data_IF_348475413296
#
_entry.id   IF_348475413296
#
_cell.length_a   1.000
_cell.length_b   1.000
_cell.length_c   1.000
_cell.angle_alpha   90.00
_cell.angle_beta   90.00
_cell.angle_gamma   90.00
#
_symmetry.space_group_name_H-M   'P 1'
#
loop_
_entity.id
_entity.type
_entity.pdbx_description
1 polymer ?
#
# COMPACT_ATOMS: atom_id res chain seq x y z
N UNK A 1 -29.60 -5.45 9.38
CA UNK A 1 -28.95 -5.47 7.80
C UNK A 1 -30.16 -4.39 7.14
N UNK A 2 -29.01 -3.29 7.31
CA UNK A 2 -29.90 -1.90 6.51
C UNK A 2 -30.10 -2.11 4.98
N UNK A 3 -30.83 -0.97 4.34
CA UNK A 3 -30.41 -0.83 2.67
C UNK A 3 -29.54 -0.53 2.09
N UNK A 4 -28.97 0.72 3.39
CA UNK A 4 -27.17 1.19 3.22
C UNK A 4 -26.33 0.00 3.05
N UNK A 5 -26.16 -1.20 3.89
CA UNK A 5 -25.03 -1.79 4.11
C UNK A 5 -25.46 -2.80 3.12
N UNK A 6 -26.37 -3.01 2.24
CA UNK A 6 -26.99 -3.89 1.20
C UNK A 6 -26.11 -3.60 0.17
N UNK A 7 -26.52 -2.13 -0.10
CA UNK A 7 -25.88 -1.15 -1.72
C UNK A 7 -24.59 -0.85 -1.63
N UNK A 8 -23.93 -1.24 -0.32
CA UNK A 8 -22.28 -1.12 0.16
C UNK A 8 -21.70 -1.88 -0.59
N UNK A 9 -22.34 -3.35 -0.12
CA UNK A 9 -22.20 -4.67 -0.21
C UNK A 9 -22.02 -5.03 -1.74
N UNK A 10 -23.10 -4.22 -2.65
CA UNK A 10 -23.17 -4.55 -3.88
C UNK A 10 -22.49 -3.51 -4.79
N UNK A 11 -21.47 -2.41 -4.05
CA UNK A 11 -20.80 -1.23 -5.12
C UNK A 11 -19.37 -2.30 -4.76
N UNK A 12 -19.36 -3.43 -4.09
CA UNK A 12 -17.75 -3.77 -3.48
C UNK A 12 -17.33 -3.34 -1.84
N UNK A 13 -18.09 -1.78 -1.73
CA UNK A 13 -18.10 -1.33 -0.46
C UNK A 13 -18.35 -1.97 0.83
N UNK A 14 -17.18 -1.86 1.63
CA UNK A 14 -17.32 -2.82 3.01
C UNK A 14 -18.46 -1.91 3.25
N UNK A 15 -19.17 -2.60 4.58
CA UNK A 15 -19.90 -2.01 5.64
C UNK A 15 -19.50 -0.79 6.14
N UNK A 16 -20.44 0.54 6.48
CA UNK A 16 -20.53 1.42 7.23
C UNK A 16 -20.76 1.14 8.62
N UNK A 17 -19.86 1.81 9.75
CA UNK A 17 -20.42 1.29 10.91
C UNK A 17 -20.18 2.45 11.69
N UNK A 18 -21.49 2.79 12.78
CA UNK A 18 -21.91 3.71 13.30
C UNK A 18 -21.40 4.06 14.58
N UNK A 19 -19.93 3.19 14.95
CA UNK A 19 -19.40 3.26 16.30
C UNK A 19 -18.21 3.07 15.80
N UNK A 20 -17.50 3.57 16.86
CA UNK A 20 -15.85 3.57 16.74
C UNK A 20 -15.16 2.69 17.44
N UNK A 21 -16.06 1.62 18.25
CA UNK A 21 -15.30 0.23 18.85
C UNK A 21 -15.35 -0.59 17.39
N UNK A 22 -16.83 -0.47 16.69
CA UNK A 22 -17.33 -1.19 15.38
C UNK A 22 -15.91 -1.33 14.24
N UNK A 23 -15.55 0.02 14.13
CA UNK A 23 -14.76 0.31 13.55
C UNK A 23 -13.21 -0.27 13.82
N UNK A 24 -13.00 -0.41 14.94
CA UNK A 24 -11.49 -0.47 15.63
C UNK A 24 -11.41 -2.01 15.28
N UNK A 25 -12.58 -2.80 15.79
CA UNK A 25 -12.85 -4.41 15.87
C UNK A 25 -12.56 -4.98 14.05
N UNK A 26 -13.47 -4.24 13.50
CA UNK A 26 -13.07 -4.42 11.65
C UNK A 26 -11.62 -4.34 11.47
N UNK A 27 -10.62 -3.56 11.41
CA UNK A 27 -9.75 -3.04 11.24
C UNK A 27 -8.35 -4.08 12.19
N UNK A 28 -9.25 -4.13 12.85
CA UNK A 28 -7.66 -5.55 13.50
C UNK A 28 -8.17 -6.65 13.15
N UNK A 29 -8.97 -7.38 12.90
CA UNK A 29 -9.94 -8.34 12.32
C UNK A 29 -9.40 -8.48 10.78
N UNK A 30 -9.37 -7.16 10.26
CA UNK A 30 -9.17 -7.52 9.07
C UNK A 30 -7.29 -7.69 8.65
N UNK A 31 -6.28 -6.85 9.75
CA UNK A 31 -4.91 -7.12 9.38
C UNK A 31 -4.54 -8.05 10.26
N UNK A 32 -5.24 -8.86 10.98
CA UNK A 32 -4.83 -9.98 11.94
C UNK A 32 -5.60 -11.65 10.52
N UNK A 33 -6.32 -11.22 10.21
CA UNK A 33 -6.83 -11.79 8.55
C UNK A 33 -5.85 -11.64 7.52
N UNK A 34 -5.56 -10.55 7.00
CA UNK A 34 -4.73 -10.48 6.34
C UNK A 34 -3.17 -10.93 6.56
N UNK A 35 -2.75 -11.03 7.81
CA UNK A 35 -1.23 -11.35 8.52
C UNK A 35 -1.19 -12.91 8.12
N UNK A 36 -2.10 -13.71 8.76
CA UNK A 36 -2.53 -14.97 9.16
C UNK A 36 -2.41 -15.73 7.53
N UNK A 37 -3.34 -15.32 6.49
CA UNK A 37 -3.32 -15.57 5.54
C UNK A 37 -2.85 -15.30 4.16
N UNK A 38 -1.92 -14.24 4.35
CA UNK A 38 -1.13 -13.95 2.93
C UNK A 38 0.10 -13.81 3.47
N UNK A 39 0.56 -13.66 5.06
CA UNK A 39 2.23 -13.73 5.52
C UNK A 39 3.10 -15.13 4.92
N UNK A 40 2.33 -16.37 5.16
CA UNK A 40 2.54 -17.64 4.70
C UNK A 40 2.68 -17.32 3.42
N UNK A 41 2.14 -17.05 2.32
CA UNK A 41 2.50 -17.07 1.07
C UNK A 41 3.38 -16.56 0.53
N UNK A 42 3.05 -14.68 1.24
CA UNK A 42 4.22 -14.05 0.83
C UNK A 42 5.40 -14.50 0.93
N UNK A 43 5.81 -15.28 2.63
CA UNK A 43 7.67 -16.15 2.86
C UNK A 43 7.67 -16.74 1.56
N UNK A 44 6.46 -17.49 1.51
CA UNK A 44 6.88 -18.68 0.70
C UNK A 44 7.46 -18.19 -0.93
N UNK A 45 6.60 -17.58 -1.49
CA UNK A 45 6.99 -17.03 -2.50
C UNK A 45 8.69 -15.94 -2.56
N UNK A 46 8.97 -15.78 -1.60
CA UNK A 46 10.20 -15.28 -1.54
C UNK A 46 11.34 -15.95 -0.70
N UNK A 47 11.09 -17.17 -0.17
CA UNK A 47 11.63 -18.50 0.24
C UNK A 47 13.01 -18.80 -0.40
N UNK A 48 12.90 -18.68 -1.92
CA UNK A 48 13.99 -18.24 -2.53
C UNK A 48 14.83 -17.79 -3.47
N UNK A 49 14.50 -15.89 -3.18
CA UNK A 49 14.56 -15.11 -3.73
C UNK A 49 16.85 -14.99 -3.01
N UNK A 50 17.28 -15.54 -3.62
CA UNK A 50 18.70 -15.31 -3.15
C UNK A 50 19.79 -14.09 -3.77
N UNK A 51 19.46 -14.18 -5.23
CA UNK A 51 20.22 -12.63 -5.88
C UNK A 51 19.32 -11.60 -5.64
N UNK A 52 19.90 -10.31 -5.46
CA UNK A 52 19.72 -9.26 -5.69
C UNK A 52 18.67 -8.40 -6.85
N UNK A 53 18.71 -8.77 -7.99
CA UNK A 53 17.93 -8.50 -9.03
C UNK A 53 16.67 -9.72 -8.68
N UNK A 54 16.44 -10.80 -8.04
CA UNK A 54 14.87 -11.68 -8.32
C UNK A 54 14.27 -10.98 -6.99
N UNK A 55 14.78 -9.94 -6.11
CA UNK A 55 13.58 -9.09 -5.12
C UNK A 55 12.70 -8.21 -6.79
N UNK A 56 13.57 -7.54 -7.29
CA UNK A 56 13.04 -6.60 -8.20
C UNK A 56 11.51 -6.90 -8.76
N UNK A 57 11.28 -7.77 -9.40
CA UNK A 57 9.85 -8.13 -9.63
C UNK A 57 8.51 -8.12 -8.35
N UNK A 58 9.18 -8.46 -7.13
CA UNK A 58 8.20 -8.44 -6.35
C UNK A 58 8.21 -6.30 -5.84
N UNK A 59 9.21 -5.77 -5.96
CA UNK A 59 9.67 -4.24 -5.62
C UNK A 59 8.29 -3.53 -6.43
N UNK A 60 8.73 -3.78 -7.93
CA UNK A 60 7.88 -3.27 -8.79
C UNK A 60 6.82 -3.29 -8.48
N UNK A 61 6.29 -4.37 -8.43
CA UNK A 61 4.89 -4.88 -8.15
C UNK A 61 4.19 -4.35 -6.83
N UNK A 62 5.02 -3.99 -5.81
CA UNK A 62 4.71 -3.28 -4.84
C UNK A 62 4.51 -2.15 -5.19
N UNK A 63 5.26 -1.37 -5.52
CA UNK A 63 5.66 0.58 -5.65
C UNK A 63 4.12 0.17 -6.36
N UNK A 64 3.55 -0.21 -7.82
CA UNK A 64 3.06 0.13 -8.44
C UNK A 64 1.72 -0.08 -7.93
N UNK A 65 1.26 -1.04 -6.55
CA UNK A 65 0.11 -1.18 -5.34
C UNK A 65 -0.37 -0.16 -4.77
N UNK A 66 1.35 0.44 -4.48
CA UNK A 66 0.95 1.32 -3.44
C UNK A 66 0.64 2.64 -4.19
N UNK A 67 1.47 3.18 -5.25
CA UNK A 67 1.35 4.13 -5.93
C UNK A 67 -0.57 4.45 -6.22
N UNK A 68 -1.61 3.21 -6.68
CA UNK A 68 -2.65 3.14 -6.88
C UNK A 68 -3.14 3.73 -5.65
N UNK A 69 -3.02 3.11 -4.45
CA UNK A 69 -3.54 3.66 -3.24
C UNK A 69 -2.97 4.59 -2.99
N UNK A 70 -1.88 5.79 -3.40
CA UNK A 70 -1.83 7.10 -2.98
C UNK A 70 -2.92 8.00 -3.95
N UNK A 71 -3.23 7.29 -5.38
CA UNK A 71 -3.94 8.28 -6.07
C UNK A 71 -5.32 8.16 -5.24
N UNK A 72 -6.02 6.55 -4.89
CA UNK A 72 -7.17 6.45 -4.47
C UNK A 72 -7.12 7.14 -3.06
N UNK A 73 -6.11 7.27 -2.14
CA UNK A 73 -6.17 8.56 -1.26
C UNK A 73 -6.29 9.93 -1.31
N UNK A 74 -5.61 10.65 -2.94
CA UNK A 74 -6.05 11.63 -3.41
C UNK A 74 -7.21 12.16 -3.65
N UNK A 75 -8.06 10.97 -4.42
CA UNK A 75 -9.41 10.92 -4.69
C UNK A 75 -10.61 10.97 -3.48
N UNK A 76 -9.94 10.33 -2.21
CA UNK A 76 -10.66 10.55 -1.28
C UNK A 76 -10.78 11.73 -0.13
N UNK A 77 -9.45 12.07 -0.69
CA UNK A 77 -9.46 13.69 -0.25
C UNK A 77 -10.52 14.57 -0.58
N UNK A 78 -9.91 14.34 -2.21
CA UNK A 78 -11.42 15.64 -2.74
C UNK A 78 -12.20 15.29 -2.52
N UNK A 79 -13.23 14.11 -2.45
CA UNK A 79 -14.56 13.70 -2.17
C UNK A 79 -15.16 14.33 -0.87
N UNK A 80 -13.55 14.10 0.42
CA UNK A 80 -14.03 14.35 1.75
C UNK A 80 -14.02 15.83 1.85
N UNK A 81 -12.83 17.08 1.26
CA UNK A 81 -13.22 18.14 1.23
C UNK A 81 -14.59 19.22 0.41
N UNK A 82 -14.95 18.35 -0.52
CA UNK A 82 -16.16 19.00 -1.56
C UNK A 82 -17.50 18.29 -0.65
N UNK A 83 -17.80 17.12 0.39
CA UNK A 83 -18.43 17.04 1.18
C UNK A 83 -18.25 18.06 2.17
N UNK A 84 -17.28 18.40 2.58
CA UNK A 84 -17.41 19.24 4.00
C UNK A 84 -16.58 18.76 5.28
N UNK A 85 -16.20 17.60 5.07
CA UNK A 85 -15.60 17.03 5.99
C UNK A 85 -13.85 17.21 6.17
N UNK A 86 -13.60 18.32 6.47
CA UNK A 86 -12.53 18.56 6.81
C UNK A 86 -11.81 17.90 7.81
N UNK A 87 -11.91 17.54 8.98
CA UNK A 87 -11.11 16.26 9.78
C UNK A 87 -10.48 15.32 9.07
N UNK A 88 -11.74 14.67 8.62
CA UNK A 88 -11.76 13.64 7.81
C UNK A 88 -10.70 14.11 6.66
N UNK A 89 -10.78 14.90 5.78
CA UNK A 89 -9.57 15.29 4.37
C UNK A 89 -7.91 15.83 5.13
N UNK A 90 -8.15 16.38 6.21
CA UNK A 90 -6.81 16.48 6.96
C UNK A 90 -6.10 15.08 7.20
N UNK A 91 -6.85 14.06 7.94
CA UNK A 91 -6.37 12.90 8.47
C UNK A 91 -6.03 11.93 6.87
N UNK A 92 -6.79 12.24 5.69
CA UNK A 92 -6.57 11.24 4.89
C UNK A 92 -5.35 11.97 4.37
N UNK A 93 -5.32 13.39 4.04
CA UNK A 93 -3.89 13.96 3.70
C UNK A 93 -2.27 13.69 4.19
N UNK A 94 -2.68 13.13 5.96
CA UNK A 94 -1.26 12.43 6.11
C UNK A 94 -1.33 10.91 5.68
N UNK A 95 -2.12 10.41 5.33
CA UNK A 95 -2.23 9.03 4.61
C UNK A 95 -1.79 9.26 3.51
N UNK A 96 -1.81 10.15 2.32
CA UNK A 96 -1.56 10.08 1.11
C UNK A 96 -0.13 10.53 0.79
N UNK A 97 0.74 10.85 1.94
CA UNK A 97 1.81 11.89 2.63
C UNK A 97 2.39 10.51 2.99
N UNK A 98 1.97 9.56 3.59
CA UNK A 98 3.07 8.94 3.65
C UNK A 98 3.14 7.10 2.59
N UNK A 99 1.59 7.34 2.00
CA UNK A 99 1.85 6.21 0.74
C UNK A 99 3.13 7.10 -0.58
N UNK A 100 2.89 8.66 -0.64
CA UNK A 100 3.89 8.84 -1.64
C UNK A 100 5.43 8.44 -0.88
N UNK A 101 5.87 8.28 0.37
CA UNK A 101 7.03 8.41 0.92
C UNK A 101 7.32 6.94 0.36
N UNK A 102 6.14 5.82 0.95
CA UNK A 102 6.28 4.58 0.52
C UNK A 102 6.90 4.58 -0.68
N UNK A 103 6.16 5.43 -2.03
CA UNK A 103 6.44 4.99 -3.66
C UNK A 103 7.71 5.16 -3.75
N UNK A 104 8.11 6.12 -3.22
CA UNK A 104 9.76 6.83 -3.14
C UNK A 104 10.84 5.89 -2.74
N UNK A 105 10.21 5.01 -1.49
CA UNK A 105 11.34 4.51 -0.74
C UNK A 105 11.28 2.74 -1.40
N UNK A 106 10.19 2.57 -2.16
CA UNK A 106 10.30 1.22 -3.16
C UNK A 106 10.89 1.63 -4.31
N UNK A 107 10.85 2.50 -4.59
CA UNK A 107 11.85 2.80 -5.69
C UNK A 107 13.40 3.11 -5.91
N UNK A 108 13.69 3.33 -4.55
CA UNK A 108 15.09 3.52 -3.98
C UNK A 108 15.27 1.54 -3.99
N UNK A 109 14.67 1.37 -3.26
CA UNK A 109 14.48 -0.19 -3.20
C UNK A 109 14.70 -1.23 -4.45
N UNK A 110 14.02 -0.65 -5.23
CA UNK A 110 13.91 -1.26 -6.40
C UNK A 110 15.37 -1.27 -7.69
N UNK A 111 16.16 0.31 -7.11
CA UNK A 111 17.15 0.89 -8.11
C UNK A 111 18.19 -0.28 -7.18
N UNK A 112 18.32 -0.13 -6.41
CA UNK A 112 19.54 -1.21 -5.32
C UNK A 112 19.77 -2.89 -5.54
N UNK A 113 18.70 -3.33 -6.26
CA UNK A 113 19.07 -4.08 -7.33
C UNK A 113 19.71 -4.69 -8.08
N UNK A 114 19.97 -3.17 -8.83
CA UNK A 114 20.91 -3.22 -10.33
C UNK A 114 21.56 -3.00 -9.14
N UNK A 115 22.75 -4.24 -10.10
CA UNK A 115 24.25 -3.73 -10.29
C UNK A 115 24.95 -2.74 -10.41
N UNK A 116 25.90 -2.33 -9.81
CA UNK A 116 26.48 -1.17 -10.51
C UNK A 116 27.65 -1.82 -11.47
N UNK A 117 27.84 -1.07 -12.57
CA UNK A 117 28.91 -1.50 -13.33
C UNK A 117 30.14 -1.23 -13.09
N UNK A 118 30.63 -2.18 -13.08
CA UNK A 118 32.41 -2.20 -12.49
C UNK A 118 32.97 -2.17 -13.73
N UNK A 119 33.03 -0.53 -13.36
CA UNK A 119 34.20 -0.18 -14.74
C UNK A 119 35.44 -0.55 -14.69
N UNK A 120 36.44 -1.25 -15.13
CA UNK A 120 37.40 -1.78 -15.37
C UNK A 120 38.69 -0.67 -15.26
N UNK A 121 39.14 -0.08 -13.49
CA UNK A 121 40.57 -0.05 -13.77
C UNK A 121 41.67 -0.12 -14.57
N UNK A 122 41.43 -0.22 -15.92
CA UNK A 122 42.17 0.02 -16.66
C UNK A 122 42.92 1.28 -17.45
N UNK A 123 44.13 1.28 -16.94
CA UNK A 123 44.80 2.60 -17.22
C UNK A 123 44.64 3.79 -16.92
N UNK A 124 45.55 4.11 -16.15
CA UNK A 124 46.64 5.82 -15.43
C UNK A 124 47.76 4.41 -15.29
N UNK A 125 48.63 4.81 -16.41
CA UNK A 125 49.91 4.21 -16.68
C UNK A 125 50.69 5.61 -16.57
#
# INVERSE_FOLDING_TARGET
MSVSDFLARLQGKRAAFDTTGEVAELLDAQFERARDSRLPVHLQRTARLEERLAFQPGLVDARAKTADLALYAEALITAARSAGHADLAERLDGVAEALHEAVSELAAATHATVPVPQVPLAYAA
#
